data_IF_788083397715
#
_entry.id   IF_788083397715
#
_cell.length_a   1.000
_cell.length_b   1.000
_cell.length_c   1.000
_cell.angle_alpha   90.00
_cell.angle_beta   90.00
_cell.angle_gamma   90.00
#
_symmetry.space_group_name_H-M   'P 1'
#
loop_
_entity.id
_entity.type
_entity.pdbx_description
1 polymer ?
#
# COMPACT_ATOMS: atom_id res chain seq x y z
N UNK A 1 -12.65 18.92 2.74
CA UNK A 1 -11.70 18.37 4.06
C UNK A 1 -10.18 17.93 2.75
N UNK A 2 -9.26 18.20 3.40
CA UNK A 2 -7.64 17.89 2.94
C UNK A 2 -6.83 16.98 3.83
N UNK A 3 -6.83 15.79 4.02
CA UNK A 3 -6.12 15.48 5.37
C UNK A 3 -4.52 15.62 4.74
N UNK A 4 -4.03 15.66 5.66
CA UNK A 4 -2.35 16.41 5.51
C UNK A 4 -1.61 15.38 5.16
N UNK A 5 -1.14 15.15 4.38
CA UNK A 5 0.55 13.95 4.07
C UNK A 5 1.49 14.77 5.38
N UNK A 6 1.15 13.88 6.27
CA UNK A 6 1.90 14.12 7.49
C UNK A 6 3.65 13.81 6.93
N UNK A 7 4.43 14.68 6.57
CA UNK A 7 5.83 14.49 6.15
C UNK A 7 6.09 14.24 7.54
N UNK A 8 6.74 13.07 7.58
CA UNK A 8 7.85 12.02 8.57
C UNK A 8 8.52 11.16 7.51
N UNK A 9 9.69 11.53 7.11
CA UNK A 9 11.03 10.91 6.78
C UNK A 9 11.35 10.26 7.66
N UNK A 10 11.07 9.15 8.14
CA UNK A 10 11.28 7.82 8.68
C UNK A 10 11.79 6.81 7.93
N UNK A 11 12.89 6.97 8.15
CA UNK A 11 13.94 6.01 7.36
C UNK A 11 13.60 4.40 8.06
N UNK A 12 12.89 3.88 7.64
CA UNK A 12 11.79 2.37 7.78
C UNK A 12 12.68 1.49 7.52
N UNK A 13 12.95 0.36 8.43
CA UNK A 13 13.45 -0.30 8.36
C UNK A 13 12.56 -1.70 7.28
N UNK A 14 13.17 -2.09 6.80
CA UNK A 14 12.26 -3.69 5.73
C UNK A 14 11.72 -4.58 6.87
N UNK A 15 10.63 -4.07 7.62
CA UNK A 15 9.77 -4.49 8.54
C UNK A 15 9.02 -6.05 8.28
N UNK A 16 8.88 -6.49 8.57
CA UNK A 16 8.19 -7.87 8.05
C UNK A 16 6.08 -7.59 8.39
N UNK A 17 6.77 -6.30 9.54
CA UNK A 17 5.11 -5.96 9.33
C UNK A 17 4.82 -5.04 8.92
N UNK A 18 4.19 -4.52 7.81
CA UNK A 18 3.55 -2.82 8.17
C UNK A 18 1.93 -2.75 7.84
N UNK A 19 1.98 -1.26 8.04
CA UNK A 19 0.27 -1.09 7.85
C UNK A 19 0.07 -0.50 6.17
N UNK A 20 -0.96 -0.57 5.57
CA UNK A 20 -1.31 -0.86 4.45
C UNK A 20 -1.27 0.80 3.95
N UNK A 21 -1.19 2.08 4.65
CA UNK A 21 -0.90 3.58 4.35
C UNK A 21 1.01 3.53 4.18
N UNK A 22 1.69 2.81 4.70
CA UNK A 22 2.87 2.91 4.93
C UNK A 22 3.60 2.20 3.65
N UNK A 23 3.07 0.97 2.98
CA UNK A 23 3.04 0.39 1.88
C UNK A 23 2.70 0.99 0.71
N UNK A 24 1.76 1.66 1.16
CA UNK A 24 1.24 2.75 0.26
C UNK A 24 2.43 3.69 -0.41
N UNK A 25 3.23 4.70 0.76
CA UNK A 25 4.26 5.20 0.57
C UNK A 25 5.67 4.96 -0.20
N UNK A 26 5.93 3.91 0.45
CA UNK A 26 6.67 3.13 0.04
C UNK A 26 7.09 2.89 -1.51
N UNK A 27 6.04 2.09 -1.86
CA UNK A 27 6.05 2.14 -3.28
C UNK A 27 5.19 3.20 -4.18
N UNK A 28 4.55 4.10 -3.63
CA UNK A 28 4.46 5.10 -4.46
C UNK A 28 3.40 5.14 -5.08
N UNK A 29 2.59 4.31 -4.40
CA UNK A 29 0.84 4.16 -5.23
C UNK A 29 -0.08 4.68 -4.15
N UNK A 30 -1.36 4.45 -3.98
CA UNK A 30 -2.93 4.84 -2.94
C UNK A 30 -3.07 3.82 -2.14
N UNK A 31 -3.33 4.32 -0.80
CA UNK A 31 -4.02 3.13 -0.13
C UNK A 31 -4.72 2.45 -0.90
N UNK A 32 -5.90 3.03 -1.92
CA UNK A 32 -6.75 2.04 -2.20
C UNK A 32 -6.41 1.25 -3.65
N UNK A 33 -5.44 1.53 -3.67
CA UNK A 33 -4.29 0.58 -4.88
C UNK A 33 -4.32 -0.68 -3.66
N UNK A 34 -3.52 -0.39 -3.02
CA UNK A 34 -3.48 -1.26 -1.88
C UNK A 34 -3.86 -2.53 -1.42
N UNK A 35 -5.48 -1.86 -0.85
CA UNK A 35 -6.36 -2.79 -0.78
C UNK A 35 -7.71 -3.55 -1.48
N UNK A 36 -7.40 -2.84 -2.81
CA UNK A 36 -7.71 -3.79 -4.01
C UNK A 36 -6.69 -4.68 -4.42
N UNK A 37 -5.31 -4.71 -4.41
CA UNK A 37 -4.88 -5.62 -4.34
C UNK A 37 -4.57 -6.82 -3.17
N UNK A 38 -4.87 -6.57 -2.00
CA UNK A 38 -5.16 -7.42 -1.35
C UNK A 38 -6.31 -8.13 -1.57
N UNK A 39 -7.54 -7.44 -1.73
CA UNK A 39 -8.46 -8.08 -1.68
C UNK A 39 -8.39 -8.82 -2.84
N UNK A 40 -8.01 -9.03 -3.60
CA UNK A 40 -7.51 -9.84 -5.02
C UNK A 40 -6.62 -10.78 -4.45
N UNK A 41 -6.02 -10.83 -3.61
CA UNK A 41 -5.15 -12.11 -2.89
C UNK A 41 -6.19 -12.84 -2.21
N UNK A 42 -7.22 -12.49 -1.89
CA UNK A 42 -8.19 -13.17 -1.13
C UNK A 42 -8.25 -12.96 0.83
N UNK A 43 -7.55 -11.66 0.54
CA UNK A 43 -6.94 -10.95 2.15
C UNK A 43 -7.87 -9.86 2.32
N UNK A 44 -9.00 -9.58 3.09
CA UNK A 44 -9.43 -8.48 3.41
C UNK A 44 -9.33 -7.69 4.26
N UNK A 45 -8.49 -6.79 3.95
CA UNK A 45 -8.21 -5.44 5.04
C UNK A 45 -8.77 -4.65 5.39
N UNK A 46 -9.80 -4.41 6.48
CA UNK A 46 -10.67 -3.76 6.83
C UNK A 46 -10.82 -1.54 6.61
N UNK A 47 -9.11 -1.01 6.97
CA UNK A 47 -9.30 -0.03 6.41
C UNK A 47 -7.33 0.00 6.07
N UNK A 48 -6.57 1.23 5.65
CA UNK A 48 -5.52 1.62 5.27
C UNK A 48 -4.87 1.58 6.94
N UNK A 49 -4.99 1.66 7.69
CA UNK A 49 -4.59 1.53 9.36
C UNK A 49 -4.21 -0.10 9.63
N UNK A 50 -4.79 -1.02 8.62
CA UNK A 50 -4.65 -2.06 9.05
C UNK A 50 -2.73 -3.18 8.63
N UNK A 51 -2.77 -3.92 9.78
CA UNK A 51 -0.93 -4.23 9.98
C UNK A 51 -1.69 -5.47 8.53
N UNK A 52 -0.68 -5.36 7.62
CA UNK A 52 -0.41 -6.75 6.81
C UNK A 52 0.67 -7.72 7.38
N UNK A 53 -0.04 -9.05 7.18
CA UNK A 53 1.25 -9.82 7.29
C UNK A 53 2.73 -10.32 6.45
N UNK A 54 3.21 -10.50 6.87
CA UNK A 54 5.02 -10.45 6.27
C UNK A 54 5.00 -11.12 5.07
N UNK A 55 4.16 -12.06 4.62
CA UNK A 55 4.43 -13.26 3.33
C UNK A 55 2.93 -12.37 2.90
N UNK A 56 2.31 -11.26 2.91
CA UNK A 56 1.15 -10.61 2.32
C UNK A 56 1.89 -9.20 1.63
N UNK A 57 2.74 -8.77 2.23
CA UNK A 57 3.17 -7.42 1.92
C UNK A 57 4.50 -7.76 1.08
N UNK A 58 5.35 -9.13 1.36
CA UNK A 58 6.21 -9.13 0.58
C UNK A 58 5.44 -9.85 -1.61
N UNK A 59 4.17 -10.39 -1.30
CA UNK A 59 3.45 -10.63 -2.43
C UNK A 59 3.16 -8.98 -3.34
N UNK A 60 3.03 -8.07 -2.37
CA UNK A 60 1.95 -7.30 -2.72
C UNK A 60 3.14 -5.94 -3.16
N UNK A 61 4.63 -6.34 -2.97
CA UNK A 61 5.63 -5.52 -3.56
C UNK A 61 5.87 -6.05 -4.14
N UNK A 62 6.23 -7.36 -4.86
CA UNK A 62 6.68 -7.97 -6.10
C UNK A 62 5.50 -7.42 -7.08
N UNK A 63 4.26 -7.95 -6.58
CA UNK A 63 3.37 -7.31 -7.82
C UNK A 63 2.78 -5.97 -8.21
N UNK A 64 3.09 -5.01 -7.58
CA UNK A 64 3.30 -3.97 -7.54
C UNK A 64 4.50 -3.26 -7.75
N UNK A 65 5.80 -3.21 -7.60
CA UNK A 65 7.05 -3.12 -8.15
C UNK A 65 6.86 -3.51 -9.53
N UNK A 66 6.49 -5.00 -9.91
CA UNK A 66 6.71 -5.87 -11.21
C UNK A 66 5.46 -5.59 -12.14
N UNK A 67 4.45 -5.04 -11.49
CA UNK A 67 3.74 -4.37 -12.62
C UNK A 67 3.19 -3.32 -12.08
N UNK A 68 3.72 -2.11 -13.19
CA UNK A 68 3.31 -0.99 -13.34
C UNK A 68 1.50 -1.46 -13.96
N UNK A 69 0.12 -1.41 -12.77
CA UNK A 69 -0.59 -1.07 -12.74
C UNK A 69 -1.14 -0.08 -13.46
N UNK A 70 -1.67 0.43 -14.57
CA UNK A 70 -2.14 1.75 -15.05
C UNK A 70 -2.89 2.33 -14.25
N UNK A 71 -2.71 2.68 -13.70
CA UNK A 71 -3.72 3.88 -12.83
C UNK A 71 -4.21 4.88 -13.19
N UNK A 72 -4.97 4.45 -14.18
CA UNK A 72 -6.43 4.96 -15.37
C UNK A 72 -6.85 5.70 -14.08
N UNK A 73 -6.94 6.71 -13.53
CA UNK A 73 -7.71 7.81 -12.60
C UNK A 73 -7.03 8.95 -11.37
N UNK A 74 -7.00 10.17 -11.60
CA UNK A 74 -7.92 10.72 -12.29
C UNK A 74 -7.68 11.64 -13.08
N UNK A 75 -8.29 11.66 -14.53
CA UNK A 75 -8.35 12.72 -15.00
C UNK A 75 -9.50 13.43 -14.28
N UNK A 76 -9.78 14.90 -14.42
CA UNK A 76 -10.36 16.52 -14.14
C UNK A 76 -10.52 16.62 -12.73
#
# INVERSE_FOLDING_TARGET
MRLKDTGRQRNWPIAVTIRVHELAKELGVTSKEILIACSNHGEFVKSSSSTLEGPLTRRLREYLCGRRVPSTQGSA
#
